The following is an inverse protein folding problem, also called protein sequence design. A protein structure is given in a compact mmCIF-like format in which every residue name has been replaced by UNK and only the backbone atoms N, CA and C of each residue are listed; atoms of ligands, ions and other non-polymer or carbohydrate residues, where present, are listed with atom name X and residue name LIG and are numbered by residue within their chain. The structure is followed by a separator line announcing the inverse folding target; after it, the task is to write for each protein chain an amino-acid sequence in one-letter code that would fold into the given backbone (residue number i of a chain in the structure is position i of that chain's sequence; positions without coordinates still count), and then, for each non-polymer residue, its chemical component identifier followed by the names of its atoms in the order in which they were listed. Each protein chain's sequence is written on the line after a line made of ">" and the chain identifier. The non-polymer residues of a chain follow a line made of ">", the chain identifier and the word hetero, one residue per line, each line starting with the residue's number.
data_IF_734173392268
#
_entry.id   IF_734173392268
#
_cell.length_a   1.000
_cell.length_b   1.000
_cell.length_c   1.000
_cell.angle_alpha   90.00
_cell.angle_beta   90.00
_cell.angle_gamma   90.00
#
_symmetry.space_group_name_H-M   'P 1'
#
loop_
_entity.id
_entity.type
_entity.pdbx_description
1 polymer ?
#
# COMPACT_ATOMS: atom_id res chain seq x y z
N UNK A 1 -25.65 -0.93 3.81
CA UNK A 1 -26.48 -1.97 2.72
C UNK A 1 -26.77 -1.50 1.44
N UNK A 2 -26.78 -0.04 1.21
CA UNK A 2 -26.79 0.68 -0.01
C UNK A 2 -26.16 0.38 -1.27
N UNK A 3 -24.92 0.04 -0.81
CA UNK A 3 -23.75 -0.35 -1.55
C UNK A 3 -23.16 -1.83 -2.08
N UNK A 4 -24.31 -2.66 -1.14
CA UNK A 4 -24.37 -4.05 -1.99
C UNK A 4 -25.50 -3.84 -3.00
N UNK A 5 -26.80 -3.04 -3.22
CA UNK A 5 -27.60 -3.24 -3.90
C UNK A 5 -26.80 -2.39 -5.05
N UNK A 6 -26.37 -1.54 -5.07
CA UNK A 6 -25.33 -1.00 -6.76
C UNK A 6 -24.42 -2.11 -7.08
N UNK A 7 -23.77 -2.78 -6.27
CA UNK A 7 -22.96 -4.23 -6.31
C UNK A 7 -23.99 -4.86 -7.49
N UNK A 8 -25.23 -5.16 -6.89
CA UNK A 8 -25.79 -6.38 -7.26
C UNK A 8 -26.57 -5.64 -8.55
N UNK A 9 -27.26 -4.28 -8.98
CA UNK A 9 -27.46 -3.57 -10.19
C UNK A 9 -26.20 -3.56 -11.39
N UNK A 10 -25.37 -3.20 -11.12
CA UNK A 10 -23.90 -3.43 -11.79
C UNK A 10 -23.61 -4.74 -12.69
N UNK A 11 -23.69 -5.87 -11.45
CA UNK A 11 -23.49 -7.52 -11.83
C UNK A 11 -24.65 -7.82 -13.00
N UNK A 12 -25.85 -7.48 -12.44
CA UNK A 12 -27.46 -7.74 -13.60
C UNK A 12 -26.94 -6.80 -14.87
N UNK A 13 -26.59 -5.84 -14.60
CA UNK A 13 -26.43 -4.94 -16.13
C UNK A 13 -25.20 -5.29 -17.11
N UNK A 14 -24.18 -5.65 -16.37
CA UNK A 14 -22.56 -6.34 -17.04
C UNK A 14 -22.43 -7.55 -17.04
N UNK A 15 -23.28 -8.14 -16.22
CA UNK A 15 -22.65 -10.11 -15.88
C UNK A 15 -21.70 -9.97 -15.02
N UNK A 16 -21.41 -11.30 -14.65
CA UNK A 16 -20.03 -11.59 -14.03
C UNK A 16 -18.49 -11.45 -14.03
N UNK A 17 -18.07 -11.20 -15.38
CA UNK A 17 -16.99 -11.12 -15.94
C UNK A 17 -16.94 -10.14 -17.20
N UNK A 18 -15.63 -9.93 -17.22
CA UNK A 18 -15.82 -9.15 -19.06
C UNK A 18 -15.20 -10.53 -20.25
N UNK A 19 -14.52 -11.13 -19.84
CA UNK A 19 -14.07 -11.78 -20.84
C UNK A 19 -12.61 -11.80 -21.63
N UNK A 20 -12.17 -10.87 -21.30
CA UNK A 20 -11.30 -10.20 -21.96
C UNK A 20 -10.43 -9.03 -21.01
N UNK A 21 -9.12 -8.50 -21.47
CA UNK A 21 -8.06 -7.52 -21.37
C UNK A 21 -8.92 -6.31 -21.40
N UNK A 22 -8.50 -5.61 -20.38
CA UNK A 22 -8.80 -3.97 -20.94
C UNK A 22 -8.37 -3.23 -21.73
N UNK A 23 -7.34 -3.39 -23.01
CA UNK A 23 -6.95 -3.65 -24.25
C UNK A 23 -8.04 -3.47 -25.35
N UNK A 24 -8.44 -5.48 -25.19
CA UNK A 24 -9.49 -5.67 -26.10
C UNK A 24 -10.90 -5.38 -25.83
N UNK A 25 -11.48 -6.53 -25.48
CA UNK A 25 -12.60 -6.30 -25.26
C UNK A 25 -13.39 -5.75 -23.61
N UNK A 26 -12.72 -5.95 -22.80
CA UNK A 26 -12.81 -5.69 -21.36
C UNK A 26 -12.91 -4.81 -20.47
N UNK A 27 -12.84 -3.45 -21.34
CA UNK A 27 -13.06 -1.93 -21.00
C UNK A 27 -14.40 -1.44 -20.96
N UNK A 28 -15.07 -1.50 -19.87
CA UNK A 28 -16.43 -1.44 -19.44
C UNK A 28 -16.91 0.18 -18.99
N UNK A 29 -17.37 1.11 -19.58
CA UNK A 29 -17.89 2.27 -18.83
C UNK A 29 -17.67 2.48 -17.16
N UNK A 30 -18.18 1.14 -16.42
CA UNK A 30 -17.51 1.47 -14.91
C UNK A 30 -15.99 1.66 -14.78
N UNK A 31 -15.30 1.11 -15.48
CA UNK A 31 -13.97 0.86 -15.59
C UNK A 31 -13.13 2.60 -15.54
N UNK A 32 -13.70 2.95 -16.74
CA UNK A 32 -13.56 4.48 -16.91
C UNK A 32 -13.91 5.47 -15.86
N UNK A 33 -15.36 5.68 -15.48
CA UNK A 33 -15.73 5.47 -14.24
C UNK A 33 -15.13 5.86 -13.33
N UNK A 34 -14.44 4.18 -12.35
CA UNK A 34 -13.65 4.21 -11.65
C UNK A 34 -12.15 5.05 -11.83
N UNK A 35 -11.79 5.18 -12.79
CA UNK A 35 -10.45 5.38 -13.60
C UNK A 35 -10.61 6.84 -13.11
N UNK A 36 -11.50 7.72 -13.30
CA UNK A 36 -12.02 9.14 -13.69
C UNK A 36 -12.24 9.82 -12.30
N UNK A 37 -12.97 9.08 -11.29
CA UNK A 37 -13.40 9.13 -9.83
C UNK A 37 -11.35 9.06 -9.17
N UNK A 38 -11.31 7.87 -9.43
CA UNK A 38 -9.95 8.07 -8.47
C UNK A 38 -8.85 9.44 -9.35
N UNK A 39 -8.63 9.56 -10.25
CA UNK A 39 -8.04 10.92 -11.16
C UNK A 39 -8.15 11.75 -9.95
N UNK A 40 -9.74 12.11 -9.67
CA UNK A 40 -9.89 13.19 -9.35
C UNK A 40 -10.00 13.32 -7.83
N UNK A 41 -9.96 11.97 -7.07
CA UNK A 41 -9.56 11.90 -5.84
C UNK A 41 -8.24 11.78 -5.58
N UNK A 42 -7.15 11.59 -6.27
CA UNK A 42 -5.68 11.70 -6.03
C UNK A 42 -5.22 12.67 -6.96
N UNK A 43 -5.87 13.54 -7.44
CA UNK A 43 -5.66 15.05 -8.18
C UNK A 43 -4.51 14.73 -9.45
N UNK A 44 -4.36 13.79 -9.74
CA UNK A 44 -3.68 12.75 -11.09
C UNK A 44 -4.61 12.84 -12.18
N UNK A 45 -4.24 13.65 -13.39
CA UNK A 45 -5.01 13.32 -14.58
C UNK A 45 -5.18 12.09 -15.00
N UNK A 46 -4.04 11.25 -14.65
CA UNK A 46 -4.12 9.59 -15.53
C UNK A 46 -4.47 8.71 -14.97
N UNK A 47 -5.36 7.92 -14.82
CA UNK A 47 -5.23 6.40 -14.00
C UNK A 47 -5.31 5.22 -14.84
N UNK A 48 -4.59 4.45 -14.59
CA UNK A 48 -4.97 3.37 -15.46
C UNK A 48 -5.43 2.55 -14.25
N UNK A 49 -6.38 1.32 -13.93
CA UNK A 49 -6.65 0.22 -12.84
C UNK A 49 -6.23 -1.28 -13.76
N UNK A 50 -5.68 -2.15 -12.63
CA UNK A 50 -4.92 -3.72 -13.31
C UNK A 50 -5.98 -4.70 -12.13
N UNK A 51 -5.80 -5.74 -13.00
CA UNK A 51 -6.73 -6.95 -12.07
C UNK A 51 -6.32 -6.84 -10.63
N UNK A 52 -4.62 -6.96 -10.09
CA UNK A 52 -4.61 -7.04 -8.53
C UNK A 52 -3.63 -5.44 -8.45
N UNK A 53 -3.08 -5.23 -7.29
CA UNK A 53 -1.90 -4.47 -6.68
C UNK A 53 -0.99 -4.90 -7.28
N UNK A 54 -0.56 -6.71 -6.95
CA UNK A 54 0.69 -6.85 -7.24
C UNK A 54 0.76 -6.80 -9.02
N UNK A 55 -0.35 -6.72 -9.69
CA UNK A 55 -0.12 -6.33 -11.00
C UNK A 55 0.02 -5.70 -11.57
N UNK A 56 -0.47 -3.99 -10.60
CA UNK A 56 0.02 -2.61 -10.72
C UNK A 56 1.66 -2.88 -10.66
N UNK A 57 1.89 -3.28 -9.69
CA UNK A 57 3.95 -2.88 -9.78
C UNK A 57 4.24 -3.31 -10.70
N UNK A 58 4.13 -4.72 -10.95
CA UNK A 58 4.73 -5.53 -12.05
C UNK A 58 4.82 -4.64 -13.17
N UNK A 59 3.46 -4.40 -13.25
CA UNK A 59 3.32 -3.67 -14.79
C UNK A 59 3.53 -2.14 -14.87
N UNK A 60 3.28 -1.37 -13.62
CA UNK A 60 4.39 -0.08 -13.73
C UNK A 60 5.89 0.11 -13.94
N UNK A 61 6.12 -0.15 -13.08
CA UNK A 61 7.65 -0.72 -13.48
C UNK A 61 8.45 -1.42 -14.29
N UNK A 62 7.88 -2.05 -14.96
CA UNK A 62 8.40 -2.85 -16.29
C UNK A 62 8.11 -2.26 -17.30
N UNK A 63 7.12 -1.65 -17.31
CA UNK A 63 6.97 -0.60 -18.04
C UNK A 63 7.95 0.58 -18.33
N UNK A 64 7.87 1.42 -16.90
CA UNK A 64 8.46 2.71 -17.25
C UNK A 64 9.93 2.49 -17.01
N UNK A 65 10.75 1.35 -16.29
CA UNK A 65 12.35 1.37 -16.44
C UNK A 65 12.71 0.55 -17.45
N UNK A 66 13.38 0.97 -18.61
CA UNK A 66 13.91 0.74 -19.69
C UNK A 66 15.24 0.04 -19.64
N UNK A 67 16.00 -0.45 -20.75
CA UNK A 67 17.05 -1.00 -20.91
C UNK A 67 18.75 -0.24 -20.01
N UNK A 68 18.21 1.00 -20.18
CA UNK A 68 19.29 1.92 -19.60
C UNK A 68 19.04 2.86 -18.53
N UNK A 69 17.99 2.85 -18.14
CA UNK A 69 17.38 3.30 -16.54
C UNK A 69 17.90 2.07 -15.62
N UNK A 70 18.06 3.02 -14.64
CA UNK A 70 17.63 2.16 -13.40
C UNK A 70 16.71 2.64 -12.16
N UNK A 71 16.27 1.56 -11.82
CA UNK A 71 15.36 1.43 -10.58
C UNK A 71 16.04 1.42 -9.05
N UNK A 72 15.37 2.06 -8.05
CA UNK A 72 16.31 2.05 -6.57
C UNK A 72 14.75 1.86 -6.13
N UNK A 73 15.11 1.03 -4.92
CA UNK A 73 14.43 0.18 -3.62
C UNK A 73 14.70 0.41 -3.10
N UNK A 74 13.71 0.46 -1.65
CA UNK A 74 13.92 0.22 -0.25
C UNK A 74 14.02 -1.09 0.19
N UNK A 75 15.07 -1.82 0.87
CA UNK A 75 14.97 -3.37 1.43
C UNK A 75 13.90 -3.72 1.93
N UNK A 76 12.72 -3.32 2.77
CA UNK A 76 11.84 -3.73 3.00
C UNK A 76 10.35 -3.34 1.88
N UNK A 77 10.50 -2.73 0.70
CA UNK A 77 9.74 -2.95 0.05
C UNK A 77 8.92 -4.34 -0.55
N UNK A 78 7.29 -4.14 -0.94
CA UNK A 78 6.73 -5.41 -0.91
C UNK A 78 7.32 -6.04 -2.16
N UNK A 79 7.25 -7.39 -1.68
CA UNK A 79 7.49 -8.15 -2.91
C UNK A 79 7.23 -8.13 -4.43
N UNK A 80 5.82 -7.52 -4.54
CA UNK A 80 5.57 -7.18 -5.72
C UNK A 80 6.39 -6.00 -7.11
N UNK A 81 6.75 -5.15 -5.68
CA UNK A 81 8.15 -4.21 -6.45
C UNK A 81 9.28 -4.50 -6.64
N UNK A 82 9.61 -5.75 -5.81
CA UNK A 82 10.91 -6.72 -6.39
C UNK A 82 10.78 -7.01 -7.48
N UNK A 83 9.31 -7.75 -7.57
CA UNK A 83 9.05 -9.13 -9.38
C UNK A 83 8.94 -7.85 -10.30
N UNK A 84 8.96 -6.47 -9.81
CA UNK A 84 8.56 -5.63 -11.08
C UNK A 84 9.67 -5.30 -11.95
N UNK A 85 10.64 -4.87 -10.03
CA UNK A 85 12.46 -4.46 -10.96
C UNK A 85 13.14 -5.41 -11.39
N UNK A 86 12.80 -6.90 -10.71
CA UNK A 86 13.32 -8.27 -11.71
C UNK A 86 13.13 -8.37 -13.51
N UNK A 87 11.57 -8.23 -13.58
CA UNK A 87 10.63 -7.81 -14.67
C UNK A 87 11.28 -6.88 -15.72
N UNK A 88 11.49 -5.88 -15.07
CA UNK A 88 12.39 -4.41 -15.77
C UNK A 88 13.28 -4.56 -17.09
N UNK A 89 14.15 -4.17 -17.87
CA UNK A 89 15.19 -4.07 -18.48
C UNK A 89 16.33 -3.56 -17.46
N UNK A 90 15.49 -2.38 -16.66
CA UNK A 90 16.38 -1.68 -15.75
C UNK A 90 17.65 -2.32 -14.75
N UNK A 91 18.82 -1.42 -14.46
CA UNK A 91 19.24 -1.72 -13.51
C UNK A 91 18.67 -1.34 -12.14
N UNK A 92 18.54 -2.77 -10.82
CA UNK A 92 18.23 -2.37 -9.96
C UNK A 92 19.25 -2.40 -8.96
N UNK A 93 18.83 -1.14 -8.13
CA UNK A 93 19.71 -0.82 -7.08
C UNK A 93 18.78 -0.86 -5.83
N UNK A 94 19.35 -1.60 -4.40
CA UNK A 94 18.82 -1.13 -3.30
C UNK A 94 19.54 -0.28 -2.28
N UNK A 95 18.79 0.03 -1.66
CA UNK A 95 18.90 0.98 0.00
C UNK A 95 18.72 -0.16 1.02
N UNK A 96 19.59 0.30 2.10
CA UNK A 96 19.06 -0.47 3.36
C UNK A 96 17.65 0.66 3.59
N UNK A 97 16.75 -0.16 4.29
CA UNK A 97 15.32 0.79 4.73
C UNK A 97 15.75 1.77 5.52
N UNK A 98 14.66 2.74 4.85
CA UNK A 98 14.59 4.12 5.15
C UNK A 98 16.50 4.94 5.65
N UNK A 99 17.30 4.12 4.82
CA UNK A 99 18.56 5.08 5.00
C UNK A 99 18.93 5.96 3.90
N UNK A 100 18.42 7.29 3.98
CA UNK A 100 18.64 8.02 3.11
C UNK A 100 19.98 8.59 2.40
N UNK A 101 21.04 8.39 3.46
CA UNK A 101 22.22 8.11 2.80
C UNK A 101 23.02 7.30 1.71
N UNK A 102 22.21 6.04 2.26
CA UNK A 102 22.50 5.01 1.20
C UNK A 102 21.70 5.19 -0.10
N UNK A 103 20.27 6.07 0.14
CA UNK A 103 19.75 6.08 -1.31
C UNK A 103 20.50 6.95 -2.05
N UNK A 104 21.35 8.11 -1.48
CA UNK A 104 21.76 9.24 -2.22
C UNK A 104 23.17 8.55 -3.02
N UNK A 105 24.01 7.43 -2.25
CA UNK A 105 24.90 6.56 -2.54
C UNK A 105 24.66 5.74 -4.17
N UNK A 106 23.22 5.22 -3.83
CA UNK A 106 22.84 4.32 -5.18
C UNK A 106 22.10 5.42 -6.07
N UNK A 107 22.03 6.68 -5.70
CA UNK A 107 21.85 7.83 -7.19
C UNK A 107 22.83 8.65 -7.61
N UNK A 108 24.06 8.34 -7.05
CA UNK A 108 25.26 8.84 -7.62
C UNK A 108 25.58 7.88 -8.57
N UNK A 109 25.57 6.48 -8.60
CA UNK A 109 26.07 5.59 -9.06
C UNK A 109 25.06 5.42 -10.68
N UNK A 110 23.82 6.27 -10.62
CA UNK A 110 23.46 6.63 -12.07
C UNK A 110 23.87 7.47 -12.86
N UNK A 111 24.17 7.05 -13.98
CA UNK A 111 24.50 8.15 -15.13
C UNK A 111 24.03 8.89 -15.63
N UNK A 112 24.31 10.66 -15.83
CA UNK A 112 23.74 11.62 -16.11
C UNK A 112 22.69 11.18 -17.47
N UNK A 113 23.14 10.24 -18.21
CA UNK A 113 22.17 9.97 -19.30
C UNK A 113 21.56 8.95 -19.37
N UNK A 114 21.09 8.16 -18.00
CA UNK A 114 20.13 7.42 -17.33
C UNK A 114 19.34 7.67 -16.76
N UNK A 115 17.95 7.59 -16.88
CA UNK A 115 16.79 7.32 -16.02
C UNK A 115 16.72 7.00 -14.70
N UNK A 116 16.22 7.41 -13.90
CA UNK A 116 16.60 6.88 -12.26
C UNK A 116 14.63 6.93 -12.08
N UNK A 117 14.22 5.87 -11.65
CA UNK A 117 13.10 5.61 -11.02
C UNK A 117 13.36 5.36 -9.44
N UNK A 118 13.02 5.96 -8.21
CA UNK A 118 13.03 5.30 -6.61
C UNK A 118 11.45 4.97 -6.77
N UNK A 119 11.73 4.05 -6.24
CA UNK A 119 10.43 3.17 -6.19
C UNK A 119 10.43 2.55 -4.42
N UNK A 120 9.10 3.50 -3.44
CA UNK A 120 8.76 2.94 -2.14
C UNK A 120 7.60 2.75 -1.81
N UNK A 121 7.30 2.05 -0.90
CA UNK A 121 6.13 1.71 -0.24
C UNK A 121 5.80 3.23 0.55
N UNK A 122 4.77 3.49 0.49
CA UNK A 122 4.06 4.74 1.27
C UNK A 122 4.14 4.48 3.17
N UNK A 123 3.72 3.54 3.21
CA UNK A 123 3.50 2.98 4.57
C UNK A 123 3.99 1.16 4.40
N UNK A 124 5.05 0.90 4.93
CA UNK A 124 5.39 -0.50 4.87
C UNK A 124 4.57 -1.58 5.83
N UNK A 125 4.01 -2.36 4.98
CA UNK A 125 3.22 -3.82 5.83
C UNK A 125 3.72 -4.28 6.24
N UNK A 126 4.62 -4.45 6.67
CA UNK A 126 5.06 -5.44 7.91
C UNK A 126 5.68 -4.37 9.26
N UNK A 127 6.37 -2.96 8.86
CA UNK A 127 6.78 -2.10 10.12
C UNK A 127 5.54 -1.53 10.67
N UNK A 128 4.70 -0.98 9.74
CA UNK A 128 3.23 -0.28 9.99
C UNK A 128 4.38 1.39 9.84
N UNK A 129 5.57 1.69 9.46
CA UNK A 129 6.01 2.93 9.49
C UNK A 129 5.80 3.71 8.42
N UNK A 130 6.28 4.90 8.15
CA UNK A 130 6.05 5.53 6.97
C UNK A 130 7.38 6.06 6.04
N UNK A 131 7.44 6.12 4.84
CA UNK A 131 8.59 6.42 4.15
C UNK A 131 8.79 7.77 4.35
N UNK A 132 10.08 8.32 4.37
CA UNK A 132 11.07 9.52 4.82
C UNK A 132 10.85 10.25 3.25
N UNK A 133 9.06 10.33 2.67
CA UNK A 133 8.98 11.36 1.43
C UNK A 133 10.09 12.30 1.47
N UNK A 134 9.71 13.12 2.44
CA UNK A 134 10.25 14.72 2.67
C UNK A 134 11.69 14.62 1.54
N UNK A 135 12.38 13.65 2.31
CA UNK A 135 13.67 13.12 2.00
C UNK A 135 13.99 12.42 0.74
N UNK A 136 13.17 11.66 0.25
CA UNK A 136 13.20 11.08 -0.89
C UNK A 136 13.30 11.74 -2.02
N UNK A 137 11.91 12.62 -1.83
CA UNK A 137 11.60 13.67 -2.89
C UNK A 137 12.64 14.84 -3.22
N UNK A 138 13.82 15.28 -1.95
CA UNK A 138 14.67 16.49 -2.44
C UNK A 138 15.81 15.46 -2.78
N UNK A 139 15.93 14.71 -2.42
CA UNK A 139 17.37 13.26 -3.31
C UNK A 139 17.00 13.53 -4.63
N UNK A 140 15.26 12.68 -5.19
CA UNK A 140 14.91 12.70 -6.62
C UNK A 140 15.28 13.96 -6.87
N UNK A 141 14.77 15.40 -6.49
CA UNK A 141 15.14 16.47 -7.20
C UNK A 141 16.27 17.10 -7.64
N UNK A 142 17.48 16.61 -6.66
CA UNK A 142 18.92 16.45 -6.86
C UNK A 142 19.67 16.04 -7.89
N UNK A 143 19.10 14.97 -7.71
CA UNK A 143 19.35 13.78 -8.99
C UNK A 143 19.02 13.47 -10.38
N UNK A 144 17.62 14.20 -10.54
CA UNK A 144 16.83 14.42 -11.54
C UNK A 144 16.11 12.87 -11.58
N UNK A 145 15.65 11.96 -10.65
CA UNK A 145 15.03 11.39 -10.54
C UNK A 145 13.44 11.81 -10.22
N UNK A 146 12.87 10.50 -10.69
CA UNK A 146 11.56 10.20 -10.27
C UNK A 146 11.30 9.55 -9.23
N UNK A 147 10.11 9.73 -8.55
CA UNK A 147 9.49 9.00 -7.72
C UNK A 147 8.35 8.13 -7.69
N UNK A 148 8.17 7.16 -7.39
CA UNK A 148 6.92 6.17 -7.45
C UNK A 148 6.56 5.78 -6.29
N UNK A 149 5.38 5.84 -5.59
CA UNK A 149 5.08 5.25 -4.46
C UNK A 149 3.99 4.70 -4.27
N UNK A 150 4.12 3.68 -3.91
CA UNK A 150 3.32 2.22 -3.77
C UNK A 150 2.28 2.56 -1.98
N UNK A 151 1.12 3.42 -2.17
CA UNK A 151 0.20 3.42 -0.70
C UNK A 151 -0.89 2.60 -1.01
N UNK A 152 -0.51 1.31 -1.05
CA UNK A 152 -1.64 0.42 -0.77
C UNK A 152 -2.06 0.50 0.58
N UNK A 153 -1.29 0.50 1.35
CA UNK A 153 -1.58 1.04 2.84
C UNK A 153 -1.49 2.19 3.32
N UNK A 154 -1.58 3.15 2.60
CA UNK A 154 -2.01 5.03 2.46
C UNK A 154 -3.08 5.22 1.98
N UNK A 155 -3.59 4.75 0.70
CA UNK A 155 -5.05 5.06 0.76
C UNK A 155 -6.09 5.03 1.54
N UNK A 156 -6.78 5.72 1.86
CA UNK A 156 -7.68 5.43 2.93
C UNK A 156 -7.17 5.93 4.08
N UNK A 157 -6.32 5.75 4.57
CA UNK A 157 -5.40 5.82 5.62
C UNK A 157 -4.77 7.27 6.30
N UNK A 158 -4.02 7.55 5.32
CA UNK A 158 -3.61 8.90 5.73
C UNK A 158 -3.89 10.13 4.91
N UNK A 159 -3.01 11.33 4.83
CA UNK A 159 -3.36 12.38 4.35
C UNK A 159 -4.69 13.05 4.21
N UNK A 160 -5.20 14.23 3.65
CA UNK A 160 -6.47 14.48 3.55
C UNK A 160 -7.42 13.88 2.62
N UNK A 161 -8.62 13.80 4.18
CA UNK A 161 -9.40 12.56 3.09
C UNK A 161 -8.91 11.12 2.83
N UNK A 162 -7.54 10.90 3.28
CA UNK A 162 -7.70 9.64 2.66
C UNK A 162 -6.73 9.05 1.79
N UNK A 163 -6.20 10.62 0.88
CA UNK A 163 -5.46 10.39 -0.45
C UNK A 163 -4.46 9.72 -0.40
N UNK A 164 -3.56 9.48 1.14
CA UNK A 164 -2.13 8.60 0.99
C UNK A 164 -1.02 9.52 1.41
N UNK A 165 -0.05 9.05 1.23
CA UNK A 165 1.39 9.17 1.83
C UNK A 165 1.66 10.33 1.38
N UNK A 166 1.91 11.17 -0.08
CA UNK A 166 2.00 11.78 -0.61
C UNK A 166 1.63 13.17 0.04
N UNK A 167 0.17 13.30 0.37
CA UNK A 167 -0.67 14.05 0.69
C UNK A 167 -0.79 14.45 2.26
N UNK A 168 -0.55 13.29 2.79
CA UNK A 168 0.54 13.54 4.28
C UNK A 168 0.89 14.44 4.47
N UNK A 169 2.18 14.44 3.44
CA UNK A 169 3.32 15.36 3.72
C UNK A 169 3.47 16.45 3.06
N UNK A 170 2.14 16.92 1.89
CA UNK A 170 1.86 17.84 0.98
C UNK A 170 3.04 18.24 0.08
N UNK A 171 3.04 17.06 -0.85
CA UNK A 171 4.00 16.38 -1.98
C UNK A 171 3.22 15.66 -2.59
N UNK A 172 1.90 16.19 -2.88
CA UNK A 172 1.42 15.53 -4.36
C UNK A 172 1.98 16.06 -5.61
N UNK A 173 2.65 16.64 -5.49
CA UNK A 173 3.33 17.30 -6.88
C UNK A 173 4.86 16.89 -6.86
N UNK A 174 5.26 16.28 -6.00
CA UNK A 174 6.55 15.70 -6.37
C UNK A 174 6.90 14.14 -6.32
N UNK A 175 5.55 13.53 -6.39
CA UNK A 175 5.64 12.31 -6.61
C UNK A 175 4.68 12.02 -8.03
N UNK A 176 5.82 11.49 -8.57
CA UNK A 176 5.19 11.61 -10.39
C UNK A 176 4.58 10.13 -10.83
N UNK A 177 4.74 8.85 -9.50
CA UNK A 177 3.55 7.83 -9.80
C UNK A 177 3.07 7.55 -8.84
N UNK A 178 1.89 7.10 -8.60
CA UNK A 178 0.95 6.66 -7.76
C UNK A 178 0.52 5.30 -7.62
N UNK A 179 0.63 4.13 -7.00
CA UNK A 179 0.15 3.03 -7.20
C UNK A 179 -0.56 2.45 -5.88
N UNK A 180 -1.78 1.98 -5.68
CA UNK A 180 -2.42 1.57 -5.18
C UNK A 180 -3.04 0.62 -5.18
N UNK A 181 -3.73 -0.33 -4.27
CA UNK A 181 -5.05 -1.38 -4.22
C UNK A 181 -5.91 -1.20 -3.86
N UNK A 182 -7.33 -2.00 -4.79
CA UNK A 182 -8.38 -1.97 -4.03
C UNK A 182 -8.52 -2.93 -2.95
N UNK A 183 -7.78 -3.70 -2.78
CA UNK A 183 -7.85 -5.26 -1.96
C UNK A 183 -7.95 -4.77 -0.10
N UNK A 184 -7.37 -3.70 0.36
CA UNK A 184 -7.54 -3.28 1.79
C UNK A 184 -8.84 -2.13 1.97
N UNK A 185 -8.46 -1.00 2.11
CA UNK A 185 -9.36 0.07 2.21
C UNK A 185 -10.26 0.55 1.43
N UNK A 186 -10.55 -0.26 0.26
CA UNK A 186 -11.49 -0.29 -0.48
C UNK A 186 -12.15 -1.39 -0.35
N UNK A 187 -11.80 -2.76 -0.09
CA UNK A 187 -12.24 -3.89 0.55
C UNK A 187 -12.73 -4.64 -1.07
N UNK A 188 -11.77 -4.29 -2.25
CA UNK A 188 -12.34 -5.18 -3.15
C UNK A 188 -10.88 -5.98 -4.08
N UNK A 189 -11.45 -6.14 -5.33
CA UNK A 189 -9.93 -6.82 -5.57
C UNK A 189 -9.76 -5.76 -6.44
N UNK A 190 -8.48 -5.40 -6.95
CA UNK A 190 -7.54 -4.88 -8.11
C UNK A 190 -7.05 -3.75 -7.88
N UNK A 191 -6.10 -3.17 -8.69
CA UNK A 191 -5.30 -1.87 -7.85
C UNK A 191 -5.20 -0.84 -9.29
N UNK A 192 -4.48 0.17 -8.42
CA UNK A 192 -4.01 1.56 -9.64
C UNK A 192 -3.12 1.75 -9.95
N UNK A 193 -2.64 2.83 -11.30
CA UNK A 193 -1.63 3.80 -11.08
C UNK A 193 -2.31 5.06 -11.71
N UNK A 194 -1.63 6.32 -10.56
CA UNK A 194 -2.42 7.46 -11.30
C UNK A 194 -0.70 8.30 -11.48
N UNK A 195 -0.95 9.08 -12.72
CA UNK A 195 0.29 9.71 -12.82
C UNK A 195 -0.13 10.74 -13.48
N UNK A 196 1.05 11.42 -14.53
CA UNK A 196 0.55 12.58 -15.76
C UNK A 196 -0.44 11.51 -16.83
N UNK A 197 -1.29 12.56 -17.62
CA UNK A 197 -1.84 11.68 -18.51
C UNK A 197 -0.68 10.99 -19.99
N UNK A 198 0.09 11.53 -20.16
CA UNK A 198 1.19 10.88 -20.94
C UNK A 198 1.97 9.43 -20.55
N UNK A 199 2.49 9.75 -19.15
CA UNK A 199 2.66 8.57 -18.19
C UNK A 199 1.63 7.28 -18.31
N UNK A 200 0.42 7.61 -18.08
CA UNK A 200 -0.93 6.86 -18.08
C UNK A 200 -0.81 6.15 -19.29
N UNK A 201 -1.24 6.80 -20.69
CA UNK A 201 -1.06 6.40 -21.60
C UNK A 201 -0.22 5.44 -22.05
N UNK A 202 1.16 5.62 -22.08
CA UNK A 202 2.19 5.16 -22.47
C UNK A 202 1.84 3.61 -21.46
N UNK A 203 1.68 3.50 -20.36
CA UNK A 203 1.05 2.49 -19.19
C UNK A 203 0.41 1.76 -19.79
N UNK A 204 -0.58 2.21 -20.25
CA UNK A 204 -1.69 1.33 -20.95
C UNK A 204 -1.52 0.54 -22.38
N UNK A 205 -0.24 1.48 -23.46
CA UNK A 205 0.22 0.74 -24.31
C UNK A 205 1.43 -0.24 -24.14
N UNK A 206 2.22 -0.04 -22.79
CA UNK A 206 3.20 -1.04 -22.50
C UNK A 206 3.57 -1.81 -21.44
N UNK A 207 2.65 -1.76 -20.52
CA UNK A 207 2.09 -2.62 -19.41
C UNK A 207 1.90 -3.83 -19.93
N UNK A 208 2.59 -4.87 -19.51
CA UNK A 208 1.82 -6.34 -20.48
C UNK A 208 0.84 -6.79 -19.01
N UNK A 209 0.87 -6.57 -17.88
CA UNK A 209 -0.31 -7.19 -16.74
C UNK A 209 -1.70 -6.03 -17.33
N UNK A 210 -1.51 -5.26 -18.13
CA UNK A 210 -3.01 -4.72 -18.65
C UNK A 210 -3.62 -5.38 -20.19
N UNK A 211 -2.08 -5.60 -20.85
CA UNK A 211 -3.08 -5.66 -22.10
C UNK A 211 -3.29 -7.62 -22.69
N UNK A 212 -2.64 -8.01 -21.06
CA UNK A 212 -2.68 -9.87 -21.25
C UNK A 212 -2.86 -10.06 -20.30
N UNK A 213 -3.58 -9.13 -19.32
CA UNK A 213 -4.81 -10.02 -18.33
C UNK A 213 -5.84 -9.41 -18.33
N UNK A 214 -7.00 -10.68 -17.83
CA UNK A 214 -8.14 -9.94 -18.04
C UNK A 214 -8.81 -8.49 -16.68
N UNK A 215 -9.69 -8.23 -17.25
CA UNK A 215 -10.20 -6.96 -16.29
C UNK A 215 -10.97 -7.14 -15.09
N UNK A 216 -10.76 -6.32 -14.45
CA UNK A 216 -11.34 -6.58 -12.95
C UNK A 216 -12.77 -6.53 -12.84
N UNK A 217 -13.60 -7.50 -12.64
CA UNK A 217 -15.15 -8.09 -12.63
C UNK A 217 -16.03 -6.92 -12.21
N UNK A 218 -16.96 -6.74 -12.87
CA UNK A 218 -17.86 -6.00 -12.95
C UNK A 218 -18.24 -5.87 -10.91
N UNK A 219 -18.66 -6.51 -10.49
CA UNK A 219 -18.68 -6.44 -8.91
C UNK A 219 -17.72 -5.90 -8.24
N UNK A 220 -16.69 -6.16 -8.81
CA UNK A 220 -15.49 -5.55 -8.26
C UNK A 220 -15.15 -4.39 -8.33
N UNK A 221 -15.18 -3.84 -9.84
CA UNK A 221 -14.99 -2.73 -10.26
C UNK A 221 -16.18 -1.67 -9.14
N UNK A 222 -17.63 -2.38 -9.25
CA UNK A 222 -18.64 -1.46 -8.42
C UNK A 222 -18.56 -1.10 -7.34
N UNK A 223 -17.72 -2.01 -6.38
CA UNK A 223 -17.29 -2.37 -4.89
C UNK A 223 -15.94 -1.36 -4.80
N UNK A 224 -15.35 -1.13 -5.29
CA UNK A 224 -14.33 -0.04 -5.35
C UNK A 224 -15.16 1.29 -4.96
N UNK A 225 -15.71 1.20 -6.58
CA UNK A 225 -16.24 3.18 -6.89
C UNK A 225 -16.95 3.55 -5.58
N UNK A 226 -17.66 2.14 -5.44
CA UNK A 226 -19.12 2.34 -4.30
C UNK A 226 -18.24 2.53 -3.15
N UNK A 227 -16.97 2.30 -2.82
CA UNK A 227 -15.85 2.08 -1.25
C UNK A 227 -15.29 3.60 -1.48
N UNK A 228 -14.61 3.63 -2.56
CA UNK A 228 -14.43 5.28 -2.97
C UNK A 228 -15.21 6.27 -2.75
N UNK A 229 -16.17 6.17 -3.51
CA UNK A 229 -17.48 7.58 -3.10
C UNK A 229 -17.60 7.56 -1.32
N UNK A 230 -17.67 6.37 -0.86
CA UNK A 230 -18.02 6.37 0.89
C UNK A 230 -16.88 6.76 1.98
N UNK A 231 -15.37 6.63 0.67
CA UNK A 231 -14.45 7.41 1.91
C UNK A 231 -14.57 9.14 1.62
N UNK A 232 -14.96 9.58 0.25
CA UNK A 232 -15.17 10.98 0.26
C UNK A 232 -16.32 11.52 1.23
N UNK A 233 -17.37 11.47 1.21
CA UNK A 233 -18.52 11.23 1.55
C UNK A 233 -18.13 11.08 3.23
N UNK A 234 -17.16 10.56 3.68
CA UNK A 234 -17.36 10.35 5.09
C UNK A 234 -15.57 10.75 5.51
N UNK A 235 -15.12 11.43 5.46
CA UNK A 235 -13.62 11.81 5.67
C UNK A 235 -13.26 11.83 7.23
N UNK A 236 -14.14 11.80 8.25
CA UNK A 236 -13.84 11.51 9.55
C UNK A 236 -13.62 10.10 9.88
N UNK A 237 -13.56 8.98 8.70
CA UNK A 237 -13.28 7.81 8.71
C UNK A 237 -11.75 7.86 8.82
N UNK A 238 -10.53 8.36 8.34
CA UNK A 238 -9.53 8.14 8.20
C UNK A 238 -9.06 9.11 9.67
N UNK A 239 -9.60 9.47 10.23
CA UNK A 239 -9.12 10.54 11.51
C UNK A 239 -9.77 9.78 12.28
N UNK A 240 -10.10 9.01 12.75
CA UNK A 240 -11.19 7.94 13.93
C UNK A 240 -10.15 7.06 13.67
N UNK A 241 -9.88 6.57 12.80
CA UNK A 241 -8.77 5.25 12.51
C UNK A 241 -7.40 5.50 12.79
N UNK A 242 -6.82 6.89 12.36
CA UNK A 242 -5.98 7.27 13.30
C UNK A 242 -5.80 7.50 14.53
N UNK A 243 -6.84 8.18 15.17
CA UNK A 243 -7.05 8.22 16.90
C UNK A 243 -6.85 6.94 17.55
N UNK A 244 -8.00 5.83 16.93
CA UNK A 244 -7.77 4.44 17.35
C UNK A 244 -6.56 4.09 17.04
N UNK A 245 -5.63 4.12 16.15
CA UNK A 245 -4.62 3.55 15.99
C UNK A 245 -3.20 4.23 17.12
N UNK A 246 -3.35 5.49 17.32
CA UNK A 246 -2.43 6.11 18.32
C UNK A 246 -3.14 5.75 19.60
N UNK A 247 -4.13 5.82 19.83
CA UNK A 247 -5.18 4.73 21.44
C UNK A 247 -3.98 3.58 21.82
N UNK A 248 -4.57 2.52 20.52
CA UNK A 248 -4.14 1.39 20.54
C UNK A 248 -1.97 1.23 20.67
N UNK A 249 -1.53 2.10 19.92
CA UNK A 249 0.19 2.24 20.33
C UNK A 249 0.07 2.66 21.70
N UNK A 250 -0.58 3.80 22.55
CA UNK A 250 -0.05 3.81 23.79
C UNK A 250 -0.65 2.87 24.37
N UNK A 251 -1.78 2.33 24.24
CA UNK A 251 -2.35 1.36 25.53
C UNK A 251 -1.01 -0.16 25.40
N UNK A 252 -0.83 -0.19 24.18
CA UNK A 252 -0.13 -1.56 24.13
C UNK A 252 1.66 -1.10 24.72
N UNK A 253 2.16 0.00 24.32
CA UNK A 253 3.25 0.31 25.25
C UNK A 253 2.85 0.81 26.72
N UNK A 254 1.61 1.15 27.24
CA UNK A 254 1.47 1.01 28.79
C UNK A 254 1.65 -0.37 29.41
N UNK A 255 1.12 -1.07 28.98
CA UNK A 255 1.27 -2.41 29.16
C UNK A 255 2.38 -3.52 28.81
N UNK A 256 3.56 -2.43 28.94
CA UNK A 256 5.26 -2.90 28.69
C UNK A 256 5.23 -3.58 27.34
N UNK A 257 4.46 -3.44 26.46
CA UNK A 257 4.83 -4.50 24.87
C UNK A 257 5.90 -3.49 24.22
N UNK A 258 6.84 -4.35 23.54
CA UNK A 258 7.48 -3.68 22.94
C UNK A 258 7.30 -3.28 21.50
N UNK A 259 6.99 -2.03 20.75
CA UNK A 259 6.51 -2.01 19.36
C UNK A 259 8.08 -1.79 18.52
N UNK A 260 7.90 -2.03 17.64
CA UNK A 260 8.91 -1.98 16.34
C UNK A 260 8.94 -0.72 16.73
N UNK A 261 10.54 0.09 16.85
CA UNK A 261 10.70 1.63 17.19
C UNK A 261 10.28 2.75 15.50
N UNK A 262 10.48 2.14 14.71
CA UNK A 262 10.05 2.71 13.60
C UNK A 262 8.41 3.63 13.45
N UNK A 263 7.84 2.16 14.03
CA UNK A 263 6.24 2.37 14.21
C UNK A 263 5.27 2.94 15.32
N UNK A 264 6.68 3.82 16.31
CA UNK A 264 6.02 4.27 17.31
C UNK A 264 5.02 5.69 17.07
N UNK A 265 5.38 6.60 16.58
CA UNK A 265 4.96 7.84 16.07
C UNK A 265 4.52 7.47 14.95
N UNK A 266 4.55 6.26 14.38
CA UNK A 266 3.37 6.58 12.92
C UNK A 266 2.32 6.44 13.10
N UNK A 267 0.72 7.11 12.80
CA UNK A 267 -0.28 7.13 13.03
C UNK A 267 -1.37 6.40 12.12
N UNK A 268 -0.22 5.11 11.60
CA UNK A 268 -1.07 4.02 10.96
C UNK A 268 -1.86 2.61 11.39
N UNK A 269 -2.16 2.48 11.11
CA UNK A 269 -2.80 0.92 11.76
C UNK A 269 -2.38 0.18 11.94
N UNK A 270 -1.14 -0.02 11.33
CA UNK A 270 -0.66 -1.75 11.84
C UNK A 270 0.66 -1.11 12.89
N UNK A 271 0.57 -2.43 13.65
CA UNK A 271 1.71 -1.96 14.84
C UNK A 271 2.04 -3.17 15.08
N UNK A 272 3.58 -3.70 14.93
CA UNK A 272 3.92 -5.23 15.22
C UNK A 272 4.42 -4.44 16.58
N UNK A 273 4.00 -5.64 17.26
CA UNK A 273 4.75 -5.99 18.75
C UNK A 273 6.16 -7.17 18.41
N UNK A 274 6.98 -6.63 18.84
CA UNK A 274 7.97 -7.82 19.15
C UNK A 274 8.38 -8.99 19.90
N UNK A 275 8.12 -10.23 19.51
CA UNK A 275 8.24 -11.61 20.26
C UNK A 275 9.74 -12.13 19.80
N UNK A 276 10.37 -11.49 19.30
CA UNK A 276 12.01 -11.99 18.49
C UNK A 276 12.23 -13.45 18.10
N UNK A 277 11.65 -14.41 19.06
CA UNK A 277 12.43 -15.66 18.40
C UNK A 277 10.65 -16.30 17.78
N UNK A 278 10.93 -17.19 17.06
CA UNK A 278 9.87 -17.64 16.31
C UNK A 278 9.16 -18.66 17.22
N UNK A 279 9.34 -19.73 17.46
CA UNK A 279 8.38 -20.70 18.50
C UNK A 279 7.46 -19.94 19.43
N UNK A 280 8.06 -18.87 20.08
CA UNK A 280 7.35 -18.00 20.87
C UNK A 280 6.02 -16.93 20.22
N UNK A 281 6.59 -16.78 19.07
CA UNK A 281 5.72 -15.56 18.13
C UNK A 281 4.26 -16.80 17.78
N UNK A 282 4.77 -18.07 17.53
CA UNK A 282 3.72 -19.59 16.64
C UNK A 282 2.72 -19.04 18.33
N UNK A 283 3.31 -19.75 19.49
CA UNK A 283 2.52 -19.95 20.63
C UNK A 283 1.60 -18.95 21.28
N UNK A 284 2.36 -17.88 21.08
CA UNK A 284 1.58 -16.72 21.66
C UNK A 284 0.49 -16.08 21.15
N UNK A 285 0.94 -16.63 19.63
CA UNK A 285 -0.26 -15.87 18.48
C UNK A 285 -1.39 -17.31 18.58
N UNK A 286 -1.04 -18.45 18.69
CA UNK A 286 -2.39 -19.63 19.05
C UNK A 286 -2.87 -19.31 20.02
N UNK A 287 -2.53 -18.85 21.08
CA UNK A 287 -2.85 -18.37 22.61
C UNK A 287 -4.12 -17.79 22.49
N UNK A 288 -3.16 -16.46 21.79
CA UNK A 288 -4.06 -15.72 22.05
C UNK A 288 -5.38 -15.28 20.96
N UNK A 289 -4.95 -15.91 19.83
CA UNK A 289 -6.54 -16.92 19.20
C UNK A 289 -7.37 -17.36 20.18
N UNK A 290 -7.16 -18.29 20.22
CA UNK A 290 -8.30 -18.86 21.71
C UNK A 290 -8.56 -18.27 22.49
N UNK A 291 -7.97 -16.98 22.98
CA UNK A 291 -8.70 -16.29 23.74
C UNK A 291 -9.66 -15.18 22.89
N UNK A 292 -9.98 -15.57 21.63
CA UNK A 292 -10.54 -14.69 21.07
C UNK A 292 -10.52 -13.14 20.18
N UNK A 293 -8.76 -13.48 19.90
CA UNK A 293 -8.26 -12.18 19.57
C UNK A 293 -7.18 -12.28 18.17
N UNK A 294 -7.43 -12.17 17.36
CA UNK A 294 -6.73 -12.25 15.88
C UNK A 294 -5.91 -11.56 15.41
N UNK A 295 -4.71 -12.43 15.89
CA UNK A 295 -2.94 -11.54 15.36
C UNK A 295 -2.35 -12.20 14.24
N UNK A 296 -1.60 -11.61 13.40
CA UNK A 296 -0.79 -12.23 12.68
C UNK A 296 0.96 -12.63 12.95
N UNK A 297 1.11 -14.04 13.21
CA UNK A 297 2.34 -14.14 13.79
C UNK A 297 3.22 -14.06 11.81
N UNK A 298 4.32 -13.43 12.23
CA UNK A 298 5.12 -12.48 11.36
C UNK A 298 6.75 -13.09 11.57
N UNK A 299 6.96 -13.84 10.16
CA UNK A 299 8.57 -14.58 10.96
C UNK A 299 9.12 -14.70 9.70
N UNK A 300 10.84 -14.42 9.84
CA UNK A 300 11.39 -15.13 8.96
C UNK A 300 11.18 -15.81 7.86
N UNK A 301 11.33 -15.29 6.38
CA UNK A 301 12.28 -14.14 6.00
C UNK A 301 11.28 -12.97 5.93
N UNK A 302 10.16 -12.93 6.29
CA UNK A 302 9.35 -11.32 6.18
C UNK A 302 10.00 -10.41 7.39
N UNK A 303 10.55 -10.70 8.32
CA UNK A 303 11.46 -10.23 8.83
C UNK A 303 12.78 -10.62 9.28
N UNK A 304 14.11 -9.96 9.76
CA UNK A 304 15.37 -10.29 10.33
C UNK A 304 15.40 -11.34 11.40
N UNK A 305 16.11 -12.20 11.17
CA UNK A 305 16.12 -13.43 12.03
C UNK A 305 16.38 -12.70 13.40
N UNK A 306 15.75 -13.06 14.02
CA UNK A 306 15.65 -12.38 15.76
C UNK A 306 14.81 -11.67 15.88
N UNK A 307 14.16 -10.79 14.74
CA UNK A 307 13.21 -10.04 15.00
C UNK A 307 11.37 -10.44 14.76
N UNK A 308 11.47 -11.58 15.05
CA UNK A 308 9.94 -12.34 14.77
C UNK A 308 8.58 -11.56 15.60
N UNK A 309 7.81 -11.23 14.87
CA UNK A 309 6.61 -10.00 15.87
C UNK A 309 5.26 -10.77 15.68
N UNK A 310 4.29 -9.82 16.30
CA UNK A 310 2.96 -10.08 16.25
C UNK A 310 2.66 -8.74 15.64
N UNK A 311 2.03 -8.73 13.99
CA UNK A 311 1.21 -7.89 13.41
C UNK A 311 -0.22 -7.66 13.56
N UNK A 312 -0.29 -6.73 14.21
CA UNK A 312 -1.39 -6.21 14.70
C UNK A 312 -1.84 -4.94 13.42
N UNK A 313 -3.42 -5.35 13.73
CA UNK A 313 -4.29 -4.33 12.63
C UNK A 313 -5.39 -3.65 13.15
N UNK A 314 -5.75 -2.81 12.71
CA UNK A 314 -6.89 -2.06 13.42
C UNK A 314 -7.70 -1.06 12.31
N UNK A 315 -8.93 -1.08 12.67
CA UNK A 315 -10.07 -0.49 11.72
C UNK A 315 -10.64 0.53 12.73
N UNK A 316 -11.58 1.48 11.62
CA UNK A 316 -12.14 2.85 11.80
C UNK A 316 -13.70 2.10 12.86
N UNK A 317 -13.87 0.85 12.35
CA UNK A 317 -15.13 0.41 13.22
C UNK A 317 -14.86 -0.30 14.40
N UNK A 318 -13.62 -0.36 15.40
CA UNK A 318 -13.54 -0.72 16.46
C UNK A 318 -13.77 0.00 17.64
N UNK A 319 -13.96 -0.12 18.72
CA UNK A 319 -13.98 0.53 19.58
C UNK A 319 -12.92 0.80 20.75
N UNK A 320 -12.53 1.68 21.62
CA UNK A 320 -11.98 1.94 22.86
C UNK A 320 -11.64 0.33 23.43
N UNK A 321 -13.10 0.01 24.15
CA UNK A 321 -13.22 -0.97 24.58
C UNK A 321 -13.25 -2.52 24.15
N UNK A 322 -13.38 -2.59 22.62
CA UNK A 322 -12.50 -3.56 22.27
C UNK A 322 -11.50 -3.72 21.80
N UNK A 323 -10.64 -2.43 21.94
CA UNK A 323 -9.22 -2.38 21.93
C UNK A 323 -8.49 -2.64 23.07
N UNK A 324 -9.29 -2.18 24.36
CA UNK A 324 -8.69 -2.28 25.49
C UNK A 324 -8.83 -4.12 26.12
N UNK A 325 -9.67 -4.62 25.76
CA UNK A 325 -9.73 -6.02 25.75
C UNK A 325 -8.96 -6.74 25.08
N UNK A 326 -8.38 -6.73 23.56
CA UNK A 326 -7.73 -7.38 23.28
C UNK A 326 -6.23 -6.79 23.77
N UNK A 327 -6.28 -5.36 23.74
CA UNK A 327 -4.41 -5.26 24.64
C UNK A 327 -4.29 -5.88 26.28
N UNK A 328 -5.30 -5.78 26.46
CA UNK A 328 -5.40 -6.70 28.09
C UNK A 328 -5.31 -8.35 27.50
N UNK A 329 -5.53 -8.77 26.93
CA UNK A 329 -5.42 -10.74 26.49
C UNK A 329 -4.07 -10.65 25.82
N UNK A 330 -3.50 -9.82 25.11
CA UNK A 330 -1.88 -9.70 24.25
C UNK A 330 -1.29 -9.19 25.57
N UNK A 331 -1.26 -8.86 26.51
CA UNK A 331 -0.34 -8.56 27.50
C UNK A 331 -0.26 -9.11 28.36
N UNK A 332 -1.20 -9.50 28.56
CA UNK A 332 -1.33 -11.18 29.82
C UNK A 332 -0.40 -12.23 28.97
N UNK A 333 -0.77 -13.15 27.62
CA UNK A 333 -0.05 -13.75 27.37
C UNK A 333 1.04 -13.28 27.16
N UNK A 334 1.44 -12.12 26.43
CA UNK A 334 3.27 -11.85 26.45
C UNK A 334 3.73 -12.17 27.54
N UNK A 335 2.88 -11.76 29.13
CA UNK A 335 3.69 -11.58 30.51
C UNK A 335 4.31 -12.91 31.02
N UNK A 336 3.33 -13.96 30.50
CA UNK A 336 3.21 -15.22 30.68
C UNK A 336 4.90 -16.14 30.27
N UNK A 337 5.29 -15.48 29.17
CA UNK A 337 6.22 -15.83 28.47
C UNK A 337 7.12 -15.56 28.63
#
# INVERSE_FOLDING_TARGET
>A
SRGLGDVYKRQEQYGTGCSGSRFLNGTLEMHLELEAELARFLRKPGVVTFGTGFQSNVGIISALVGRHDYVICDRENHASIYAGCQLSYGKMLRYRHSDMAELEKCLQKVPETAGALIVTDGVFSMGGDIAKLPEICALAKQYGARVMVDDAHGLGVLGEGGRGTASYFGLEDQVDVYMGTFSKSLASLGGYMAASAEVADFVRHASRPFIFSASIPPANCATALTALRKLEAHPELPERLRALSLYARKGLTDRGLTIRPSALEAPTPIIPIYTYETYRTLRVAAEIYDRGVYVNPTLPPATPEGEALLRTSYMATHTEALLDEAMDIIGEVMSHE
#
